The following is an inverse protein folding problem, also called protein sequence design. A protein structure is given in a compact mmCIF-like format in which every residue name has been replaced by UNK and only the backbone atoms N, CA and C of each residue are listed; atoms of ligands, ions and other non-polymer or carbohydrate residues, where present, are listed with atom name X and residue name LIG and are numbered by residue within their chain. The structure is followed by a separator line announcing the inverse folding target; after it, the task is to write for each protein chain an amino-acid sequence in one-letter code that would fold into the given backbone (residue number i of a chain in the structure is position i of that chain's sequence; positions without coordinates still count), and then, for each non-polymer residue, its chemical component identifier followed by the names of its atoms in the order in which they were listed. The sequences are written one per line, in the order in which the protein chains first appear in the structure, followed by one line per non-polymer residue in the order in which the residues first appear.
data_IF_955587469449
#
_entry.id   IF_955587469449
#
_cell.length_a   1.000
_cell.length_b   1.000
_cell.length_c   1.000
_cell.angle_alpha   90.00
_cell.angle_beta   90.00
_cell.angle_gamma   90.00
#
_symmetry.space_group_name_H-M   'P 1'
#
loop_
_entity.id
_entity.type
_entity.pdbx_description
1 polymer ?
#
# COMPACT_ATOMS: atom_id res chain seq x y z
N UNK A 1 14.95 19.02 0.41
CA UNK A 1 13.87 19.09 0.09
C UNK A 1 12.97 19.85 0.56
N UNK A 2 11.72 20.41 -0.58
CA UNK A 2 11.10 21.98 0.05
C UNK A 2 9.92 21.00 0.99
N UNK A 3 9.67 22.08 1.95
CA UNK A 3 8.54 21.53 2.82
C UNK A 3 7.23 21.07 2.59
N UNK A 4 7.12 20.18 1.44
CA UNK A 4 5.62 20.66 0.81
C UNK A 4 5.30 19.44 -0.09
N UNK A 5 6.13 18.40 0.03
CA UNK A 5 5.90 17.20 -0.84
C UNK A 5 5.00 16.25 -0.40
N UNK A 6 4.05 15.75 -1.23
CA UNK A 6 2.62 14.78 -0.38
C UNK A 6 3.82 13.68 -0.98
N UNK A 7 3.27 12.44 0.10
CA UNK A 7 3.92 11.07 0.36
C UNK A 7 2.86 10.42 -0.22
N UNK A 8 2.86 9.30 -1.21
CA UNK A 8 2.04 8.82 -1.93
C UNK A 8 2.12 7.00 -1.55
N UNK A 9 1.57 6.32 -0.60
CA UNK A 9 1.91 5.58 -0.23
C UNK A 9 0.55 4.39 -0.89
N UNK A 10 1.43 3.26 -1.96
CA UNK A 10 0.46 2.21 -2.70
C UNK A 10 0.43 1.15 -1.49
N UNK A 11 -0.59 0.53 -1.01
CA UNK A 11 -1.36 -0.65 0.10
C UNK A 11 -1.58 -1.71 -0.82
N UNK A 12 -0.90 -2.43 -1.10
CA UNK A 12 -2.11 -4.32 -0.78
C UNK A 12 -2.66 -4.97 0.82
N UNK A 13 -3.74 -4.48 0.66
CA UNK A 13 -4.79 -5.68 2.07
C UNK A 13 -4.66 -7.09 1.08
N UNK A 14 -3.81 -7.86 1.76
CA UNK A 14 -4.14 -9.15 1.66
C UNK A 14 -5.12 -9.78 2.73
N UNK A 15 -6.60 -10.31 2.28
CA UNK A 15 -6.95 -10.69 3.40
C UNK A 15 -6.64 -12.17 3.47
N UNK A 16 -6.63 -12.36 5.01
CA UNK A 16 -5.71 -13.57 5.66
C UNK A 16 -6.59 -14.44 5.04
N UNK A 17 -5.53 -16.32 5.20
CA UNK A 17 -6.17 -17.51 5.59
C UNK A 17 -5.86 -17.79 7.20
N UNK A 18 -7.16 -18.25 7.97
CA UNK A 18 -6.55 -18.84 9.16
C UNK A 18 -6.32 -19.91 8.55
N UNK A 19 -5.91 -20.81 9.00
CA UNK A 19 -5.16 -22.37 9.36
C UNK A 19 -6.63 -23.20 10.02
N UNK A 20 -7.13 -23.90 9.70
CA UNK A 20 -7.40 -25.04 10.20
C UNK A 20 -6.88 -26.01 10.85
N UNK A 21 -6.34 -26.33 11.65
CA UNK A 21 -5.52 -27.12 12.38
C UNK A 21 -6.78 -28.13 12.97
N UNK A 22 -6.62 -29.39 11.95
CA UNK A 22 -7.55 -30.12 12.63
C UNK A 22 -6.17 -31.27 13.86
N UNK A 23 -7.16 -31.35 14.91
CA UNK A 23 -6.97 -32.02 16.05
C UNK A 23 -7.52 -33.27 15.76
N UNK A 24 -6.77 -34.61 15.45
CA UNK A 24 -7.69 -35.91 15.16
C UNK A 24 -6.48 -36.71 15.46
N UNK A 25 -6.19 -37.06 16.44
CA UNK A 25 -5.34 -38.54 17.21
C UNK A 25 -4.40 -38.51 16.41
N UNK A 26 -3.33 -39.17 17.33
CA UNK A 26 -2.65 -40.60 17.66
C UNK A 26 -1.37 -40.31 18.42
N UNK A 27 -1.74 -41.59 19.44
CA UNK A 27 -1.24 -41.75 20.88
C UNK A 27 0.79 -41.55 20.84
N UNK A 28 1.51 -41.56 21.34
CA UNK A 28 3.15 -41.86 21.86
C UNK A 28 3.41 -40.89 23.08
N UNK A 29 2.86 -41.86 24.38
CA UNK A 29 4.16 -41.90 25.20
C UNK A 29 4.11 -40.85 26.22
N UNK A 30 4.12 -40.72 27.82
CA UNK A 30 4.22 -40.17 28.78
C UNK A 30 6.12 -39.85 28.87
N UNK A 31 6.59 -38.84 29.54
CA UNK A 31 7.48 -38.78 30.60
C UNK A 31 6.99 -37.62 30.95
N UNK A 32 7.20 -37.73 32.64
CA UNK A 32 7.04 -36.94 33.58
C UNK A 32 8.35 -36.01 33.80
N UNK A 33 7.80 -34.83 35.20
CA UNK A 33 8.48 -34.78 36.33
C UNK A 33 9.56 -32.64 35.70
N UNK A 34 9.09 -31.86 36.94
CA UNK A 34 8.54 -31.74 38.10
C UNK A 34 8.62 -30.23 38.21
N UNK A 35 7.91 -30.09 39.69
CA UNK A 35 7.79 -28.33 39.64
C UNK A 35 8.61 -28.19 40.69
N UNK A 36 8.97 -26.69 41.05
CA UNK A 36 9.27 -26.13 42.08
C UNK A 36 8.78 -24.71 41.55
N UNK A 37 8.30 -23.95 42.92
CA UNK A 37 7.79 -22.73 43.12
C UNK A 37 9.02 -21.55 44.42
N UNK A 38 8.60 -20.32 44.09
CA UNK A 38 8.46 -19.39 45.75
C UNK A 38 9.99 -18.40 45.85
N UNK A 39 9.70 -17.18 45.94
CA UNK A 39 9.10 -16.22 46.60
C UNK A 39 9.75 -14.83 46.74
N UNK A 40 8.61 -13.37 46.65
CA UNK A 40 8.52 -12.37 47.52
C UNK A 40 9.34 -11.64 48.53
N UNK A 41 9.23 -10.12 48.08
CA UNK A 41 9.27 -9.20 49.27
C UNK A 41 8.61 -7.76 48.37
N UNK A 42 7.75 -7.47 49.17
CA UNK A 42 7.84 -6.06 50.24
C UNK A 42 7.65 -4.93 49.33
N UNK A 43 6.46 -4.35 49.83
CA UNK A 43 6.54 -2.84 49.10
C UNK A 43 6.84 -1.58 50.86
N UNK A 44 6.91 -0.24 50.64
CA UNK A 44 6.07 1.12 50.63
C UNK A 44 6.79 2.38 50.75
N UNK A 45 6.74 3.37 50.72
CA UNK A 45 5.87 4.10 49.71
C UNK A 45 6.62 5.42 49.92
N UNK A 46 6.04 6.18 48.59
CA UNK A 46 6.46 7.48 48.57
C UNK A 46 5.06 8.57 48.15
N UNK A 47 5.34 9.70 48.82
CA UNK A 47 3.98 10.75 48.42
C UNK A 47 4.58 11.76 47.52
N UNK A 48 3.38 12.60 47.05
CA UNK A 48 2.77 13.02 45.86
C UNK A 48 3.49 13.97 45.08
N UNK A 49 3.78 13.77 43.91
CA UNK A 49 3.25 14.78 42.78
C UNK A 49 2.21 14.37 41.75
N UNK A 50 1.17 15.48 41.32
CA UNK A 50 0.28 15.90 40.44
C UNK A 50 0.18 15.56 39.21
N UNK A 51 0.08 14.83 38.72
CA UNK A 51 -0.57 14.81 37.12
C UNK A 51 -1.19 13.46 36.47
N UNK A 52 -2.78 13.22 36.52
CA UNK A 52 -3.03 11.60 35.92
C UNK A 52 -2.51 11.47 34.75
N UNK A 53 -1.62 10.60 34.47
CA UNK A 53 -0.74 9.61 32.91
C UNK A 53 -1.18 8.49 33.48
N UNK A 54 -2.59 8.31 32.81
CA UNK A 54 -3.19 7.19 32.86
C UNK A 54 -1.87 5.94 32.11
N UNK A 55 -1.57 5.35 33.29
CA UNK A 55 -0.72 3.54 33.13
C UNK A 55 -1.40 3.24 31.92
N UNK A 56 -0.26 3.09 30.54
CA UNK A 56 -0.88 2.18 29.17
C UNK A 56 -1.06 0.97 29.86
N UNK A 57 -1.97 0.54 29.94
CA UNK A 57 -2.03 -1.15 30.58
C UNK A 57 -2.13 -1.67 29.06
N UNK A 58 -0.80 -2.83 28.95
CA UNK A 58 -1.09 -3.74 28.19
C UNK A 58 -1.01 -3.72 26.97
N UNK A 59 -0.06 -3.80 26.19
CA UNK A 59 0.29 -3.28 24.30
C UNK A 59 -0.81 -4.30 24.03
N UNK A 60 -2.10 -4.03 23.72
CA UNK A 60 -3.55 -4.86 22.88
C UNK A 60 -2.62 -6.06 21.79
N UNK A 61 -2.78 -6.99 22.19
CA UNK A 61 -2.80 -7.81 21.30
C UNK A 61 -4.30 -7.04 19.88
N UNK A 62 -3.12 -7.04 19.03
CA UNK A 62 -3.68 -6.66 17.88
C UNK A 62 -5.23 -6.95 17.12
N UNK A 63 -6.01 -5.41 17.51
CA UNK A 63 -7.84 -5.96 16.63
C UNK A 63 -7.48 -7.00 15.59
N UNK A 64 -6.70 -6.66 14.59
CA UNK A 64 -6.25 -7.97 13.70
C UNK A 64 -6.85 -9.57 13.63
N UNK A 65 -6.01 -10.06 14.54
CA UNK A 65 -6.37 -11.54 15.22
C UNK A 65 -7.71 -11.88 15.33
N UNK A 66 -9.00 -10.94 15.60
CA UNK A 66 -10.21 -11.51 16.10
C UNK A 66 -11.19 -11.62 14.72
N UNK A 67 -10.76 -10.94 13.26
CA UNK A 67 -11.36 -10.98 12.66
C UNK A 67 -12.38 -12.21 12.12
N UNK A 68 -11.37 -12.91 11.99
CA UNK A 68 -11.70 -14.58 12.14
C UNK A 68 -11.50 -15.57 13.03
N UNK A 69 -11.81 -16.10 13.76
CA UNK A 69 -11.52 -17.14 14.76
C UNK A 69 -12.54 -17.49 15.72
N UNK A 70 -12.41 -18.44 16.38
CA UNK A 70 -12.93 -19.81 16.88
C UNK A 70 -13.65 -19.03 18.34
N UNK A 71 -15.19 -19.15 18.40
CA UNK A 71 -16.01 -18.84 19.42
C UNK A 71 -16.85 -19.66 19.90
N UNK A 72 -16.97 -20.69 20.68
CA UNK A 72 -17.47 -21.41 20.99
C UNK A 72 -17.42 -22.90 20.46
N UNK A 73 -16.53 -22.74 20.06
CA UNK A 73 -15.43 -24.14 18.66
C UNK A 73 -16.18 -24.04 17.27
N UNK A 74 -16.57 -22.68 17.00
CA UNK A 74 -17.46 -22.49 16.00
C UNK A 74 -16.55 -21.69 14.91
N UNK A 75 -15.78 -21.85 13.88
CA UNK A 75 -14.95 -20.96 13.18
C UNK A 75 -15.98 -19.78 12.73
N UNK A 76 -15.88 -18.55 13.13
CA UNK A 76 -17.00 -17.10 13.00
C UNK A 76 -15.99 -16.28 12.21
N UNK A 77 -16.62 -15.29 10.90
CA UNK A 77 -15.81 -13.97 10.31
C UNK A 77 -16.84 -13.27 11.54
N UNK A 78 -15.97 -12.20 12.30
CA UNK A 78 -15.97 -11.53 13.39
C UNK A 78 -17.60 -11.94 14.14
N UNK A 79 -18.63 -11.65 13.92
CA UNK A 79 -19.66 -12.38 14.82
C UNK A 79 -20.52 -13.62 14.46
N UNK A 80 -20.29 -13.62 13.25
CA UNK A 80 -21.25 -14.42 12.02
C UNK A 80 -20.42 -15.56 12.02
N UNK A 81 -21.35 -16.98 12.14
CA UNK A 81 -20.45 -18.11 11.79
C UNK A 81 -20.14 -18.57 10.29
N UNK A 82 -18.96 -18.80 10.05
CA UNK A 82 -18.66 -19.35 8.61
C UNK A 82 -19.48 -20.76 8.14
N UNK A 83 -20.33 -21.50 8.77
CA UNK A 83 -21.34 -22.66 8.22
C UNK A 83 -22.57 -21.80 8.12
N UNK A 84 -23.15 -20.88 8.94
CA UNK A 84 -23.84 -20.01 8.40
C UNK A 84 -24.04 -19.08 7.21
N UNK A 85 -22.83 -19.00 6.61
CA UNK A 85 -22.40 -17.99 5.13
C UNK A 85 -22.29 -19.35 4.25
N UNK A 86 -21.94 -19.96 4.52
CA UNK A 86 -21.76 -21.19 3.72
C UNK A 86 -23.46 -22.25 3.19
N UNK A 87 -24.61 -22.11 4.01
CA UNK A 87 -25.29 -22.63 4.25
C UNK A 87 -25.96 -21.58 3.34
N UNK A 88 -26.11 -20.42 3.88
CA UNK A 88 -27.11 -19.47 3.39
C UNK A 88 -26.38 -18.76 2.06
N UNK A 89 -25.39 -19.19 1.10
CA UNK A 89 -25.39 -19.01 0.06
C UNK A 89 -23.88 -19.53 -0.58
N UNK A 90 -24.11 -20.73 -0.08
CA UNK A 90 -23.11 -21.93 -0.85
C UNK A 90 -21.80 -22.06 -0.89
N UNK A 91 -21.20 -23.24 -1.42
CA UNK A 91 -19.90 -23.04 -1.50
C UNK A 91 -19.24 -23.07 -2.73
N UNK A 92 -18.07 -22.83 -3.72
CA UNK A 92 -17.34 -22.16 -2.51
C UNK A 92 -17.51 -20.73 -2.97
N UNK A 93 -17.02 -20.14 -1.63
CA UNK A 93 -17.51 -18.70 -1.06
C UNK A 93 -16.23 -18.06 -0.32
N UNK A 94 -16.11 -16.48 -1.35
CA UNK A 94 -15.17 -15.40 -0.23
C UNK A 94 -15.68 -14.85 0.68
N UNK A 95 -15.11 -15.11 1.88
CA UNK A 95 -15.50 -14.13 3.11
C UNK A 95 -14.63 -12.76 3.67
N UNK A 96 -14.97 -11.45 3.06
CA UNK A 96 -14.42 -10.70 3.83
C UNK A 96 -14.89 -10.05 5.31
N UNK A 97 -13.94 -10.04 5.83
CA UNK A 97 -14.24 -8.92 7.49
C UNK A 97 -14.28 -7.64 7.07
N UNK A 98 -14.90 -6.75 6.98
CA UNK A 98 -15.32 -5.39 7.16
C UNK A 98 -14.14 -5.10 8.52
N UNK A 99 -14.37 -5.40 9.24
CA UNK A 99 -13.30 -4.87 10.62
C UNK A 99 -12.04 -4.91 10.41
N UNK A 100 -11.80 -5.78 9.55
CA UNK A 100 -10.07 -6.40 9.35
C UNK A 100 -9.98 -5.56 8.22
N UNK A 101 -10.31 -4.94 7.00
CA UNK A 101 -10.18 -4.26 6.29
C UNK A 101 -9.87 -2.61 6.71
N UNK A 102 -10.80 -2.42 7.65
CA UNK A 102 -11.07 -0.95 8.39
C UNK A 102 -9.78 -0.88 9.34
N UNK A 103 -9.60 -2.04 10.02
CA UNK A 103 -8.50 -1.71 11.15
C UNK A 103 -6.81 -1.98 10.02
N UNK A 104 -6.97 -2.41 9.25
CA UNK A 104 -5.76 -2.44 7.80
C UNK A 104 -5.45 -1.34 7.86
N UNK A 105 -6.61 -0.60 7.14
CA UNK A 105 -6.51 0.57 6.43
C UNK A 105 -5.99 1.24 7.58
N UNK A 106 -6.65 1.97 8.96
CA UNK A 106 -6.63 2.41 10.08
C UNK A 106 -5.18 2.51 10.43
N UNK A 107 -4.17 1.11 10.53
CA UNK A 107 -2.75 0.95 10.90
C UNK A 107 -1.96 1.95 9.38
N UNK A 108 -1.85 1.44 8.90
CA UNK A 108 -1.52 2.59 7.43
C UNK A 108 -1.61 4.49 7.97
N UNK A 109 -3.29 4.85 7.86
CA UNK A 109 -3.44 5.66 7.98
C UNK A 109 -3.25 6.38 9.68
N UNK A 110 -3.21 5.81 10.59
CA UNK A 110 -2.08 5.84 11.45
C UNK A 110 -0.76 6.46 11.92
N UNK A 111 0.14 5.39 11.23
CA UNK A 111 1.26 5.29 10.84
C UNK A 111 1.48 6.95 9.78
N UNK A 112 0.77 7.22 9.37
CA UNK A 112 1.38 8.56 8.09
C UNK A 112 0.58 9.61 9.29
N UNK A 113 0.08 9.65 10.02
CA UNK A 113 -0.90 10.70 10.79
C UNK A 113 0.29 11.66 11.00
N UNK A 114 -0.30 13.23 10.82
CA UNK A 114 0.38 14.45 10.89
C UNK A 114 1.91 14.73 9.67
N UNK A 115 1.48 13.56 8.39
CA UNK A 115 2.29 13.95 7.50
C UNK A 115 0.94 14.67 6.44
N UNK A 116 1.35 14.92 5.29
CA UNK A 116 1.19 15.36 3.99
C UNK A 116 1.16 14.13 3.48
N UNK A 117 0.68 12.84 3.52
CA UNK A 117 0.12 11.92 2.76
C UNK A 117 -1.40 11.20 2.04
N UNK A 118 -1.11 10.80 1.03
CA UNK A 118 -2.17 9.95 0.57
C UNK A 118 -2.00 8.47 0.71
N UNK A 119 -2.81 7.89 1.14
CA UNK A 119 -2.70 6.20 1.15
C UNK A 119 -3.77 6.24 0.37
N UNK A 120 -3.46 5.06 -1.04
CA UNK A 120 -3.55 4.64 -2.53
C UNK A 120 -3.50 3.09 -2.33
N UNK A 121 -5.22 2.71 -2.64
CA UNK A 121 -5.46 1.11 -2.06
C UNK A 121 -5.15 0.84 -4.12
N UNK A 122 -4.13 -0.19 -3.86
CA UNK A 122 -3.77 -0.72 -5.32
C UNK A 122 -5.19 -1.34 -5.81
N UNK A 123 -6.19 -1.11 -6.54
CA UNK A 123 -7.24 -2.18 -7.14
C UNK A 123 -6.64 -3.16 -6.94
N UNK A 124 -5.67 -3.45 -7.88
CA UNK A 124 -5.66 -4.90 -8.40
C UNK A 124 -5.61 -6.11 -7.47
N UNK A 125 -5.58 -5.55 -6.06
CA UNK A 125 -5.66 -6.51 -5.26
C UNK A 125 -6.68 -6.91 -4.99
N UNK A 126 -8.15 -6.05 -4.57
CA UNK A 126 -9.26 -6.71 -4.86
C UNK A 126 -10.31 -5.29 -5.12
N UNK A 127 -10.65 -5.99 -6.44
CA UNK A 127 -11.56 -4.87 -7.19
C UNK A 127 -13.28 -4.93 -7.00
N UNK A 128 -13.81 -5.74 -5.92
CA UNK A 128 -15.23 -5.64 -4.92
C UNK A 128 -15.31 -3.95 -4.91
N UNK A 129 -16.66 -3.90 -5.69
CA UNK A 129 -17.14 -2.94 -5.52
C UNK A 129 -17.51 -2.12 -4.02
N UNK A 130 -17.89 -3.14 -3.07
CA UNK A 130 -18.19 -3.17 -1.94
C UNK A 130 -16.80 -3.05 -0.74
N UNK A 131 -15.57 -3.61 -1.42
CA UNK A 131 -14.67 -3.04 -0.53
C UNK A 131 -13.95 -1.77 -1.14
N UNK A 132 -13.67 -1.49 -2.73
CA UNK A 132 -13.48 -0.27 -2.73
C UNK A 132 -14.48 0.90 -2.12
N UNK A 133 -15.87 1.06 -2.15
CA UNK A 133 -16.32 1.82 -1.30
C UNK A 133 -16.39 1.92 0.44
N UNK A 134 -16.13 1.44 0.87
CA UNK A 134 -16.22 0.91 2.18
C UNK A 134 -14.55 1.80 2.47
N UNK A 135 -12.96 1.65 1.38
CA UNK A 135 -12.11 2.14 1.42
C UNK A 135 -12.27 3.86 1.11
N UNK A 136 -12.90 4.46 0.14
CA UNK A 136 -13.33 5.93 -0.48
C UNK A 136 -14.12 6.15 0.90
N UNK A 137 -14.76 5.79 1.95
CA UNK A 137 -15.41 6.03 2.92
C UNK A 137 -14.59 6.54 4.09
N UNK A 138 -13.28 5.74 4.26
CA UNK A 138 -12.48 5.83 4.50
C UNK A 138 -11.68 7.04 4.64
N UNK A 139 -11.73 7.97 2.73
CA UNK A 139 -10.73 8.70 2.54
C UNK A 139 -10.06 7.88 1.82
N UNK A 140 -9.69 6.73 1.56
CA UNK A 140 -8.33 6.01 0.44
C UNK A 140 -8.57 6.92 -0.82
N UNK A 141 -7.56 7.04 -1.17
CA UNK A 141 -7.20 7.21 -2.55
C UNK A 141 -7.14 5.76 -3.41
N UNK A 142 -6.80 5.66 -4.99
CA UNK A 142 -6.68 4.64 -5.27
C UNK A 142 -5.34 4.58 -6.74
N UNK A 143 -4.79 3.21 -6.71
CA UNK A 143 -3.64 2.83 -7.57
C UNK A 143 -4.44 2.40 -8.27
N UNK A 144 -4.44 2.41 -9.92
CA UNK A 144 -4.91 1.40 -10.59
C UNK A 144 -4.26 1.24 -11.50
N UNK A 145 -4.57 -0.12 -12.31
CA UNK A 145 -4.01 0.02 -13.96
C UNK A 145 -4.13 -0.44 -14.92
N UNK A 146 -5.81 0.25 -15.29
CA UNK A 146 -6.85 -0.04 -16.10
C UNK A 146 -7.85 0.98 -16.06
N UNK A 147 -8.74 1.25 -17.04
CA UNK A 147 -9.40 1.75 -17.32
C UNK A 147 -11.03 1.08 -16.23
N UNK A 148 -10.78 -0.08 -16.55
CA UNK A 148 -11.84 -1.04 -15.93
C UNK A 148 -11.78 -0.88 -14.30
N UNK A 149 -10.80 -0.27 -14.15
CA UNK A 149 -10.50 -0.28 -12.55
C UNK A 149 -10.89 0.92 -12.15
N UNK A 150 -10.46 1.95 -12.85
CA UNK A 150 -11.10 3.73 -13.41
C UNK A 150 -12.65 3.28 -12.97
N UNK A 151 -13.68 2.97 -14.21
CA UNK A 151 -14.74 2.83 -13.78
C UNK A 151 -15.25 2.27 -12.34
N UNK A 152 -14.70 1.05 -11.97
CA UNK A 152 -15.48 0.45 -10.56
C UNK A 152 -15.13 1.10 -9.50
N UNK A 153 -13.89 2.21 -9.62
CA UNK A 153 -13.39 3.28 -8.63
C UNK A 153 -14.50 4.57 -8.54
N UNK A 154 -14.88 4.47 -9.89
CA UNK A 154 -15.73 5.96 -9.55
C UNK A 154 -17.22 5.67 -9.51
N UNK A 155 -17.51 3.92 -9.77
CA UNK A 155 -18.84 2.97 -9.32
C UNK A 155 -18.70 3.32 -7.39
N UNK A 156 -17.74 3.49 -7.33
CA UNK A 156 -17.77 2.90 -5.84
C UNK A 156 -17.57 4.03 -5.00
N UNK A 157 -17.94 5.19 -5.75
CA UNK A 157 -17.81 6.63 -5.27
C UNK A 157 -16.38 7.18 -4.56
N UNK A 158 -15.44 6.89 -5.12
CA UNK A 158 -14.20 6.82 -5.25
C UNK A 158 -13.84 8.46 -5.59
N UNK A 159 -12.74 9.57 -5.16
CA UNK A 159 -12.65 10.93 -5.91
C UNK A 159 -11.74 10.63 -6.69
N UNK A 160 -11.47 10.76 -8.04
CA UNK A 160 -11.15 11.42 -9.09
C UNK A 160 -9.99 11.94 -8.63
N UNK A 161 -9.87 13.10 -7.61
CA UNK A 161 -8.56 13.41 -7.56
C UNK A 161 -7.81 13.11 -6.63
N UNK A 162 -7.89 11.80 -5.95
CA UNK A 162 -7.27 10.50 -5.22
C UNK A 162 -6.57 9.67 -6.19
N UNK A 163 -6.52 9.56 -7.72
CA UNK A 163 -6.49 8.44 -8.41
C UNK A 163 -5.41 8.15 -8.91
N UNK A 164 -4.29 8.03 -9.08
CA UNK A 164 -2.76 7.61 -9.64
C UNK A 164 -3.40 6.30 -11.09
N UNK A 165 -3.27 6.29 -11.61
CA UNK A 165 -3.16 5.57 -12.97
C UNK A 165 -1.42 5.28 -13.40
N UNK A 166 -0.98 3.56 -12.82
CA UNK A 166 -0.03 3.28 -13.00
C UNK A 166 0.15 2.10 -14.71
N UNK A 167 0.99 1.50 -14.57
CA UNK A 167 0.46 -0.08 -15.65
C UNK A 167 1.57 0.28 -16.85
N UNK A 168 1.77 -0.52 -17.48
CA UNK A 168 3.15 -0.09 -18.59
C UNK A 168 2.65 0.11 -19.96
N UNK A 169 1.47 -0.45 -20.43
CA UNK A 169 0.38 -0.44 -21.17
C UNK A 169 -0.87 0.41 -21.60
N UNK A 170 -0.50 1.74 -20.86
CA UNK A 170 -2.28 2.44 -21.03
C UNK A 170 -2.45 2.65 -22.36
N UNK A 171 -3.62 2.47 -22.69
CA UNK A 171 -4.35 2.56 -24.08
C UNK A 171 -4.48 4.53 -24.22
N UNK A 172 -4.29 5.15 -25.53
CA UNK A 172 -5.00 5.92 -25.67
C UNK A 172 -6.28 6.71 -25.34
N UNK A 173 -7.59 5.41 -25.04
CA UNK A 173 -8.53 5.42 -24.73
C UNK A 173 -8.96 5.58 -23.19
N UNK A 174 -7.81 4.80 -22.46
CA UNK A 174 -7.87 4.82 -21.23
C UNK A 174 -6.82 5.93 -20.73
N UNK A 175 -6.33 6.53 -21.25
CA UNK A 175 -5.62 7.50 -21.04
C UNK A 175 -6.69 9.12 -20.84
N UNK A 176 -7.37 9.04 -22.27
CA UNK A 176 -8.71 10.07 -22.60
C UNK A 176 -9.36 10.18 -21.87
N UNK A 177 -10.03 8.98 -20.94
CA UNK A 177 -11.14 8.86 -20.17
C UNK A 177 -10.27 9.27 -18.76
N UNK A 178 -9.16 9.05 -18.33
CA UNK A 178 -8.75 9.07 -17.41
C UNK A 178 -8.09 10.47 -17.23
N UNK A 179 -8.06 11.58 -18.48
CA UNK A 179 -7.77 13.02 -18.57
C UNK A 179 -8.97 13.42 -17.93
N UNK A 180 -10.02 12.99 -18.85
CA UNK A 180 -11.64 13.49 -18.79
C UNK A 180 -11.94 13.40 -17.05
N UNK A 181 -12.04 12.48 -16.74
CA UNK A 181 -11.90 12.21 -15.39
C UNK A 181 -11.64 13.06 -14.28
N UNK A 182 -10.55 13.99 -14.93
CA UNK A 182 -9.39 15.04 -14.01
C UNK A 182 -8.98 13.62 -12.64
N UNK A 183 -8.51 12.82 -12.98
CA UNK A 183 -7.91 12.02 -11.75
C UNK A 183 -6.40 13.08 -11.45
N UNK A 184 -5.48 12.33 -10.18
CA UNK A 184 -4.96 12.67 -9.70
C UNK A 184 -3.26 12.96 -10.73
N UNK A 185 -3.18 11.55 -10.78
CA UNK A 185 -2.12 11.68 -11.41
C UNK A 185 -1.49 10.33 -12.58
N UNK A 186 -1.14 10.92 -14.17
CA UNK A 186 -0.74 9.58 -14.88
C UNK A 186 0.42 9.42 -14.26
N UNK A 187 1.16 8.17 -13.89
CA UNK A 187 2.37 7.48 -13.44
C UNK A 187 3.36 7.08 -15.04
N UNK A 188 4.23 7.56 -15.44
CA UNK A 188 4.24 6.83 -16.93
C UNK A 188 5.43 5.95 -16.45
N UNK A 189 5.55 5.17 -17.38
CA UNK A 189 5.95 3.91 -18.03
C UNK A 189 7.45 4.02 -18.14
N UNK A 190 7.25 4.60 -19.28
CA UNK A 190 8.08 4.65 -20.29
C UNK A 190 8.18 6.18 -21.03
N UNK A 191 9.26 6.56 -22.40
CA UNK A 191 9.17 7.78 -23.37
C UNK A 191 8.23 7.86 -24.34
N UNK A 192 8.07 6.35 -24.45
CA UNK A 192 6.55 6.24 -25.93
C UNK A 192 5.28 6.98 -25.22
N UNK A 193 5.13 6.09 -23.99
CA UNK A 193 3.88 6.54 -23.25
C UNK A 193 4.01 8.00 -22.73
N UNK A 194 4.75 8.93 -22.55
CA UNK A 194 5.36 10.23 -22.56
C UNK A 194 4.87 10.88 -23.17
N UNK A 195 5.23 10.39 -24.79
CA UNK A 195 4.23 10.71 -26.30
C UNK A 195 3.06 10.96 -26.31
N UNK A 196 2.44 9.45 -26.19
CA UNK A 196 1.24 8.95 -25.85
C UNK A 196 0.30 10.15 -25.01
N UNK A 197 0.81 10.36 -23.58
CA UNK A 197 -0.16 11.16 -22.76
C UNK A 197 0.23 12.81 -23.53
N UNK A 198 0.72 13.16 -24.00
CA UNK A 198 0.93 14.67 -24.57
C UNK A 198 0.25 14.73 -25.74
N UNK A 199 0.08 13.88 -26.62
CA UNK A 199 -0.64 13.73 -27.67
C UNK A 199 -2.36 13.91 -27.33
N UNK A 200 -2.83 12.86 -26.41
CA UNK A 200 -4.04 12.97 -25.90
C UNK A 200 -4.02 14.37 -25.37
N UNK A 201 -3.58 14.57 -24.16
CA UNK A 201 -4.01 15.84 -23.88
C UNK A 201 -3.82 17.39 -24.38
N UNK A 202 -2.88 17.45 -24.91
CA UNK A 202 -3.24 18.45 -26.46
C UNK A 202 -4.36 18.45 -27.34
N UNK A 203 -5.13 17.01 -27.86
CA UNK A 203 -6.21 16.74 -28.41
C UNK A 203 -7.36 17.37 -27.29
N UNK A 204 -7.78 17.06 -26.09
CA UNK A 204 -8.55 17.61 -25.25
C UNK A 204 -8.34 18.61 -25.08
N UNK A 205 -7.48 19.76 -25.36
CA UNK A 205 -6.87 20.85 -25.07
C UNK A 205 -6.67 20.95 -22.95
N UNK A 206 -5.82 19.81 -22.72
CA UNK A 206 -5.85 19.63 -21.31
C UNK A 206 -4.31 19.70 -20.99
N UNK A 207 -3.93 20.32 -19.65
CA UNK A 207 -2.88 19.55 -19.04
C UNK A 207 -2.39 18.49 -18.31
N UNK A 208 -2.34 17.45 -18.65
CA UNK A 208 -2.16 15.94 -18.00
C UNK A 208 -1.07 16.22 -16.63
N UNK A 209 -1.36 15.84 -15.43
CA UNK A 209 -0.66 15.31 -14.82
C UNK A 209 -0.13 14.64 -14.49
N UNK A 210 1.32 14.42 -14.85
CA UNK A 210 2.37 13.49 -14.86
C UNK A 210 3.66 13.00 -13.90
N UNK A 211 3.73 12.15 -13.39
CA UNK A 211 4.50 11.48 -12.94
C UNK A 211 5.43 10.40 -13.61
N UNK A 212 6.65 9.99 -13.22
CA UNK A 212 7.62 9.15 -13.92
C UNK A 212 8.05 7.94 -12.43
N UNK A 213 7.58 6.73 -13.16
CA UNK A 213 8.18 5.71 -12.32
C UNK A 213 9.61 5.55 -12.36
N UNK A 214 10.28 5.56 -11.73
CA UNK A 214 11.81 5.77 -11.98
C UNK A 214 11.97 4.15 -10.91
N UNK A 215 13.60 3.35 -11.64
CA UNK A 215 13.55 1.95 -10.93
C UNK A 215 14.92 3.01 -10.30
N UNK A 216 14.82 2.61 -8.91
CA UNK A 216 16.14 3.00 -8.17
C UNK A 216 16.64 2.23 -8.38
N UNK A 217 18.09 2.94 -8.63
CA UNK A 217 19.78 1.80 -8.74
C UNK A 217 19.57 1.04 -7.25
N UNK A 218 19.26 0.56 -7.03
CA UNK A 218 19.43 -0.01 -5.52
C UNK A 218 20.79 -1.71 -5.67
N UNK A 219 21.66 -1.29 -5.13
CA UNK A 219 22.83 -2.19 -5.00
C UNK A 219 22.51 -3.90 -5.12
N UNK A 220 23.21 -4.76 -6.36
CA UNK A 220 22.90 -5.79 -6.15
C UNK A 220 23.53 -6.36 -5.68
N UNK A 221 24.61 -6.26 -4.68
CA UNK A 221 25.16 -6.72 -3.65
C UNK A 221 24.56 -7.02 -2.36
N UNK A 222 23.88 -5.71 -1.91
CA UNK A 222 22.88 -5.73 -0.78
C UNK A 222 21.82 -6.47 -1.12
N UNK A 223 21.03 -6.21 -2.12
CA UNK A 223 19.36 -6.89 -2.52
C UNK A 223 19.64 -7.20 -4.02
N UNK A 224 20.25 -8.59 -4.35
CA UNK A 224 20.01 -9.37 -5.68
C UNK A 224 18.69 -9.68 -5.80
N UNK A 225 17.91 -9.80 -5.58
CA UNK A 225 16.62 -9.96 -6.02
C UNK A 225 15.85 -8.69 -6.50
N UNK A 226 16.18 -7.91 -5.81
CA UNK A 226 15.44 -6.57 -6.30
C UNK A 226 16.09 -5.75 -7.72
N UNK A 227 17.74 -5.98 -7.27
CA UNK A 227 18.37 -5.45 -8.51
C UNK A 227 18.46 -6.01 -9.79
N UNK A 228 18.34 -7.29 -9.53
CA UNK A 228 17.94 -8.05 -11.06
C UNK A 228 16.75 -8.05 -11.62
N UNK A 229 15.93 -8.00 -10.44
CA UNK A 229 14.09 -7.35 -10.77
C UNK A 229 14.15 -6.10 -11.71
N UNK A 230 14.99 -5.51 -10.95
CA UNK A 230 14.58 -3.58 -11.22
C UNK A 230 15.66 -3.27 -13.05
N UNK A 231 16.57 -4.34 -13.40
CA UNK A 231 17.19 -3.74 -14.33
C UNK A 231 16.56 -4.61 -15.52
N UNK A 232 15.83 -5.74 -15.75
CA UNK A 232 15.58 -6.13 -16.50
C UNK A 232 13.76 -6.39 -16.54
N UNK A 233 13.20 -5.93 -16.16
CA UNK A 233 12.00 -5.82 -15.96
C UNK A 233 11.60 -4.76 -16.98
N UNK A 234 9.82 -4.94 -17.59
CA UNK A 234 9.46 -3.88 -18.33
C UNK A 234 8.84 -2.62 -17.82
N UNK A 235 8.80 -2.53 -16.53
CA UNK A 235 8.67 -1.72 -15.67
C UNK A 235 9.60 -0.68 -15.58
N UNK A 236 9.05 1.05 -15.35
CA UNK A 236 9.64 2.01 -14.97
C UNK A 236 10.51 2.78 -15.99
N UNK A 237 11.15 3.90 -16.43
CA UNK A 237 12.50 4.31 -16.59
C UNK A 237 13.36 4.29 -16.13
N UNK A 238 14.81 3.60 -16.31
CA UNK A 238 16.12 3.33 -16.05
C UNK A 238 16.40 4.94 -15.05
N UNK A 239 17.09 5.04 -13.66
CA UNK A 239 17.67 6.28 -13.03
C UNK A 239 18.15 6.87 -13.90
N UNK A 240 19.13 6.52 -14.53
CA UNK A 240 20.12 7.41 -15.39
C UNK A 240 19.68 7.85 -16.37
N UNK A 241 18.41 7.46 -17.28
CA UNK A 241 17.02 8.67 -17.75
C UNK A 241 16.12 9.67 -17.37
N UNK A 242 16.20 9.58 -16.42
CA UNK A 242 14.98 10.23 -15.24
C UNK A 242 15.05 11.42 -15.50
N UNK A 243 16.37 12.11 -15.45
CA UNK A 243 16.72 13.50 -15.43
C UNK A 243 16.60 13.79 -16.59
N UNK A 244 16.89 13.10 -17.62
CA UNK A 244 16.52 13.70 -18.94
C UNK A 244 14.83 13.78 -19.73
N UNK A 245 14.23 12.66 -18.97
CA UNK A 245 12.98 12.28 -19.69
C UNK A 245 11.69 13.87 -18.64
N UNK A 246 12.26 13.96 -17.38
CA UNK A 246 11.80 15.00 -16.99
C UNK A 246 12.14 16.15 -17.44
N UNK A 247 13.25 16.70 -17.90
CA UNK A 247 13.27 17.89 -18.44
C UNK A 247 12.55 17.97 -20.02
N UNK A 248 12.64 16.73 -20.75
CA UNK A 248 11.83 16.64 -21.75
C UNK A 248 10.34 17.23 -21.95
N UNK A 249 9.86 16.29 -20.74
CA UNK A 249 8.10 16.44 -20.04
C UNK A 249 7.80 17.84 -19.58
N UNK A 250 8.84 18.61 -18.94
CA UNK A 250 8.98 19.74 -18.56
C UNK A 250 8.83 20.79 -19.68
N UNK A 251 9.14 20.48 -20.95
CA UNK A 251 9.28 21.58 -21.83
C UNK A 251 7.75 20.58 -22.73
N UNK A 252 7.28 20.11 -22.91
CA UNK A 252 6.07 20.29 -23.25
C UNK A 252 4.58 20.80 -22.78
N UNK A 253 4.43 21.69 -22.75
CA UNK A 253 2.75 22.46 -22.63
C UNK A 253 1.65 21.77 -21.78
N UNK A 254 1.48 20.60 -22.93
CA UNK A 254 0.44 19.82 -22.29
C UNK A 254 0.89 18.75 -21.43
N UNK A 255 1.33 18.97 -20.81
CA UNK A 255 2.19 18.22 -19.89
C UNK A 255 2.71 19.20 -17.97
N UNK A 256 2.24 18.14 -17.12
CA UNK A 256 2.02 19.28 -15.67
C UNK A 256 2.92 17.82 -15.10
N UNK A 257 4.45 18.05 -14.79
CA UNK A 257 4.98 17.26 -14.12
C UNK A 257 4.92 17.59 -12.52
N UNK A 258 4.27 16.53 -11.98
CA UNK A 258 3.87 16.62 -10.38
C UNK A 258 4.49 15.72 -9.76
N UNK A 259 5.09 14.49 -9.74
CA UNK A 259 5.92 13.79 -9.05
C UNK A 259 6.65 12.82 -9.53
N UNK A 260 7.59 12.35 -8.59
CA UNK A 260 8.30 10.79 -9.20
C UNK A 260 7.56 9.85 -8.21
N UNK A 261 8.18 8.45 -8.77
CA UNK A 261 7.13 7.37 -8.33
C UNK A 261 8.51 6.16 -8.63
N UNK A 262 8.44 5.28 -7.49
CA UNK A 262 8.90 4.18 -7.42
C UNK A 262 8.49 3.00 -6.97
N UNK A 263 8.14 1.73 -7.60
CA UNK A 263 7.95 0.23 -7.05
C UNK A 263 8.81 -0.89 -7.51
N UNK A 264 9.33 -0.90 -6.02
CA UNK A 264 10.49 -2.28 -5.93
C UNK A 264 9.73 -4.02 -5.75
N UNK A 265 8.95 -3.86 -5.38
CA UNK A 265 8.71 -5.37 -5.90
C UNK A 265 6.98 -5.56 -4.40
N UNK A 266 7.06 -6.90 -4.26
CA UNK A 266 6.06 -7.07 -3.33
C UNK A 266 6.07 -7.81 -2.05
N UNK A 267 5.40 -7.95 -1.16
CA UNK A 267 5.49 -8.63 -0.15
C UNK A 267 7.49 -8.53 0.43
N UNK A 268 7.74 -7.05 0.66
CA UNK A 268 8.76 -6.97 1.50
C UNK A 268 8.44 -7.38 3.01
N UNK A 269 9.07 -8.00 3.50
CA UNK A 269 9.24 -8.27 4.90
C UNK A 269 10.23 -7.52 5.68
N UNK A 270 11.15 -6.72 5.22
CA UNK A 270 12.30 -6.40 5.41
C UNK A 270 12.14 -4.88 5.00
N UNK A 271 12.25 -3.78 5.92
CA UNK A 271 11.85 -2.64 5.17
C UNK A 271 13.22 -1.63 5.12
N UNK A 272 14.57 -2.39 4.97
CA UNK A 272 15.51 -1.97 4.87
C UNK A 272 15.51 -1.43 3.03
N UNK A 273 15.54 -2.53 2.22
CA UNK A 273 15.43 -1.99 0.71
C UNK A 273 14.30 -0.94 0.21
N UNK A 274 13.33 -0.96 0.75
CA UNK A 274 12.23 0.23 0.47
C UNK A 274 12.98 1.49 1.33
N UNK A 275 13.33 1.36 2.49
CA UNK A 275 14.33 2.61 2.70
C UNK A 275 15.13 3.32 1.96
N UNK A 276 16.14 2.63 1.19
CA UNK A 276 17.55 2.73 0.16
C UNK A 276 16.75 3.06 -0.93
N UNK A 277 15.62 2.76 -1.37
CA UNK A 277 14.90 2.83 -1.95
C UNK A 277 14.12 4.38 -1.74
N UNK A 278 13.57 4.80 -1.10
CA UNK A 278 13.27 6.25 -0.76
C UNK A 278 14.37 6.72 -0.73
N UNK A 279 15.00 6.40 -0.10
CA UNK A 279 16.94 7.74 -0.05
C UNK A 279 17.05 7.92 -1.19
N UNK A 280 16.99 7.31 -2.41
CA UNK A 280 17.37 7.17 -4.03
C UNK A 280 16.44 7.88 -4.57
N UNK A 281 15.49 7.64 -4.38
CA UNK A 281 14.60 8.70 -4.94
C UNK A 281 14.53 9.91 -4.43
N UNK A 282 14.13 10.02 -3.16
CA UNK A 282 14.38 11.32 -2.76
C UNK A 282 15.91 12.41 -3.28
N UNK A 283 17.05 11.69 -3.00
CA UNK A 283 18.44 12.41 -4.05
C UNK A 283 18.03 12.53 -5.70
N UNK A 284 17.19 11.94 -6.26
CA UNK A 284 17.25 12.17 -7.66
C UNK A 284 15.51 13.05 -7.67
N UNK A 285 14.90 13.14 -7.07
CA UNK A 285 14.12 14.27 -6.85
C UNK A 285 14.48 15.87 -6.99
N UNK A 286 15.79 15.99 -5.39
CA UNK A 286 16.30 17.38 -5.36
C UNK A 286 16.75 17.59 -6.74
N UNK A 287 17.40 16.72 -7.58
CA UNK A 287 17.98 17.09 -8.45
C UNK A 287 17.34 17.44 -9.43
N UNK A 288 15.86 16.87 -9.65
CA UNK A 288 15.05 17.49 -10.50
C UNK A 288 14.56 18.34 -10.19
N UNK A 289 14.46 18.99 -8.60
CA UNK A 289 14.21 20.46 -8.26
C UNK A 289 14.87 21.20 -8.29
N UNK A 290 16.20 21.39 -8.66
CA UNK A 290 16.96 22.14 -8.42
C UNK A 290 17.19 22.16 -10.19
N UNK A 291 16.69 21.58 -11.05
CA UNK A 291 16.61 21.76 -12.37
C UNK A 291 15.44 22.63 -12.99
N UNK A 292 15.24 22.90 -11.47
CA UNK A 292 13.75 23.94 -11.82
C UNK A 292 12.33 23.18 -11.59
N UNK A 293 12.16 22.26 -11.59
CA UNK A 293 11.29 21.44 -11.85
C UNK A 293 10.67 20.99 -10.53
N UNK A 294 9.68 21.65 -10.28
CA UNK A 294 8.70 21.94 -8.99
C UNK A 294 8.11 20.45 -8.94
N UNK A 295 8.47 19.47 -7.92
CA UNK A 295 7.75 18.36 -7.85
C UNK A 295 6.44 18.35 -6.76
N UNK A 296 5.45 17.90 -6.45
CA UNK A 296 4.49 17.61 -5.13
C UNK A 296 4.42 16.72 -4.61
N UNK A 297 4.87 15.49 -5.28
CA UNK A 297 4.73 14.39 -4.50
C UNK A 297 5.69 13.36 -4.83
N UNK A 298 6.34 12.35 -3.70
CA UNK A 298 6.89 11.22 -4.25
C UNK A 298 6.06 10.42 -3.78
N UNK A 299 5.67 9.06 -4.88
CA UNK A 299 5.17 8.16 -4.80
C UNK A 299 5.84 6.83 -4.68
N UNK A 300 5.62 6.27 -3.25
CA UNK A 300 6.64 5.47 -2.42
C UNK A 300 6.42 3.66 -3.27
N UNK A 301 5.23 3.60 -3.73
CA UNK A 301 4.78 2.54 -4.66
C UNK A 301 4.22 1.95 -3.31
N UNK A 302 4.10 0.32 -3.36
CA UNK A 302 3.44 -0.53 -2.59
C UNK A 302 4.25 -1.46 -1.87
N UNK A 303 4.32 -3.00 -1.59
CA UNK A 303 4.36 -3.95 -1.26
C UNK A 303 5.41 -4.31 0.09
N UNK A 304 4.95 -3.51 1.25
CA UNK A 304 5.23 -4.26 2.45
C UNK A 304 4.08 -5.55 2.49
N UNK A 305 4.85 -6.43 2.69
CA UNK A 305 4.81 -7.63 3.72
C UNK A 305 3.65 -7.81 4.13
N UNK A 306 2.57 -8.96 4.19
CA UNK A 306 1.75 -9.91 5.13
C UNK A 306 2.60 -10.81 5.84
N UNK A 307 2.06 -11.20 7.09
CA UNK A 307 2.49 -12.51 7.52
C UNK A 307 1.43 -13.61 6.69
N UNK A 308 1.75 -14.70 6.11
CA UNK A 308 1.16 -15.64 5.37
C UNK A 308 1.46 -16.97 6.27
N UNK A 309 2.39 -17.23 6.60
CA UNK A 309 2.86 -18.07 7.62
C UNK A 309 3.67 -17.69 8.88
N UNK A 310 4.66 -17.74 8.94
CA UNK A 310 5.33 -17.48 9.72
C UNK A 310 6.29 -16.34 9.60
N UNK A 311 6.23 -15.80 8.32
CA UNK A 311 6.91 -14.14 8.18
C UNK A 311 6.41 -13.12 8.89
N UNK A 312 7.08 -12.62 9.15
CA UNK A 312 7.30 -11.48 10.68
C UNK A 312 7.47 -10.02 10.09
N UNK A 313 6.34 -9.87 9.33
CA UNK A 313 7.06 -8.17 8.53
C UNK A 313 6.75 -7.15 9.56
N UNK A 314 8.11 -6.15 9.63
CA UNK A 314 8.47 -5.36 10.53
C UNK A 314 8.04 -3.71 9.47
#
# INVERSE_FOLDING_TARGET
MSANIRILCVSFFSAWRSRCSSAAGRRGRCICATIRRRASSRQSPRRPSRYPIRAATTLNKTRHDVAFAYRNGTLCAEQVSLEDIARRFGTPCYVYSRAAIEGAYGEFAQALHGRDAMLCYSVKANSNLAVLALLARLGAGFDIVSGGELARVLAAGGDPRKILFSGVGKTTDEIRLALEKNIYCINLESAAELERVAAVARELGRRAPVAFRVNPDVDARTHPYISTGLRENKFGVAHRDAERLYAKAAAMPALEVIGIGCHIGSQLVDPAPLAAAVERLAALAGRIEAAGIRLRHLDLGGGIGIRYRDETPR
#
